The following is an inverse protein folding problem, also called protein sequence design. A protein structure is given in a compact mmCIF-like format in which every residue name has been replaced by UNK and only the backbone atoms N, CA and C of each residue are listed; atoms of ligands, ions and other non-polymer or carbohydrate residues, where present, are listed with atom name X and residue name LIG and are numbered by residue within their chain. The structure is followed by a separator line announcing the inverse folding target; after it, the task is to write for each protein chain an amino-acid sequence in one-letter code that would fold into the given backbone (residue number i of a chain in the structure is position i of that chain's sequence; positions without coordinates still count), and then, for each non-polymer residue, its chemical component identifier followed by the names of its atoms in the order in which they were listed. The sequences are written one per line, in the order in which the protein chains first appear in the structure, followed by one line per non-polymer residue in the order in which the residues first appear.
data_IF_548311444878
#
_entry.id   IF_548311444878
#
_cell.length_a   1.000
_cell.length_b   1.000
_cell.length_c   1.000
_cell.angle_alpha   90.00
_cell.angle_beta   90.00
_cell.angle_gamma   90.00
#
_symmetry.space_group_name_H-M   'P 1'
#
loop_
_entity.id
_entity.type
_entity.pdbx_description
1 polymer ?
#
# COMPACT_ATOMS: atom_id res chain seq x y z
N UNK A 1 -19.17 -24.73 -91.08
CA UNK A 1 -18.83 -25.82 -89.40
C UNK A 1 -17.52 -24.92 -89.20
N UNK A 2 -17.40 -24.10 -88.18
CA UNK A 2 -18.00 -24.12 -86.60
C UNK A 2 -18.03 -25.57 -86.21
N UNK A 3 -17.45 -25.62 -85.04
CA UNK A 3 -17.11 -24.72 -83.65
C UNK A 3 -15.66 -24.90 -83.10
N UNK A 4 -15.21 -24.01 -82.06
CA UNK A 4 -14.92 -23.55 -80.92
C UNK A 4 -14.47 -24.76 -80.09
N UNK A 5 -13.27 -24.39 -79.55
CA UNK A 5 -12.68 -23.48 -78.60
C UNK A 5 -12.86 -24.23 -77.22
N UNK A 6 -11.52 -24.39 -76.45
CA UNK A 6 -11.36 -24.94 -75.31
C UNK A 6 -9.90 -24.75 -74.73
N UNK A 7 -9.64 -23.12 -74.39
CA UNK A 7 -8.47 -22.95 -74.27
C UNK A 7 -8.66 -21.68 -73.08
N UNK A 8 -9.37 -22.33 -71.74
CA UNK A 8 -9.33 -21.08 -70.48
C UNK A 8 -9.99 -22.22 -69.12
N UNK A 9 -9.05 -22.72 -68.72
CA UNK A 9 -9.56 -23.20 -67.15
C UNK A 9 -7.44 -23.47 -66.37
N UNK A 10 -7.29 -22.18 -66.06
CA UNK A 10 -6.09 -21.76 -65.01
C UNK A 10 -5.99 -20.48 -65.06
N UNK A 11 -7.28 -19.79 -64.01
CA UNK A 11 -7.01 -19.04 -63.29
C UNK A 11 -8.43 -18.42 -62.43
N UNK A 12 -8.67 -19.46 -61.69
CA UNK A 12 -9.49 -19.35 -60.65
C UNK A 12 -8.26 -19.48 -58.98
N UNK A 13 -7.21 -18.31 -59.43
CA UNK A 13 -6.38 -18.10 -58.11
C UNK A 13 -7.31 -17.04 -57.40
N UNK A 14 -8.23 -17.76 -56.04
CA UNK A 14 -8.29 -16.28 -55.38
C UNK A 14 -7.69 -15.95 -54.28
N UNK A 15 -7.51 -14.49 -54.73
CA UNK A 15 -5.96 -13.85 -53.74
C UNK A 15 -6.59 -12.94 -53.03
N UNK A 16 -7.74 -13.19 -52.32
CA UNK A 16 -8.53 -12.26 -51.12
C UNK A 16 -8.82 -12.62 -49.55
N UNK A 17 -8.64 -13.99 -49.82
CA UNK A 17 -9.35 -14.34 -48.03
C UNK A 17 -7.98 -15.02 -47.21
N UNK A 18 -6.48 -14.88 -47.38
CA UNK A 18 -5.49 -15.11 -46.78
C UNK A 18 -5.39 -13.70 -45.79
N UNK A 19 -5.34 -12.52 -46.75
CA UNK A 19 -4.84 -11.33 -45.53
C UNK A 19 -5.38 -10.57 -44.73
N UNK A 20 -7.21 -11.19 -45.15
CA UNK A 20 -7.76 -10.90 -44.26
C UNK A 20 -7.81 -12.06 -42.84
N UNK A 21 -7.37 -13.54 -42.73
CA UNK A 21 -7.15 -13.75 -42.08
C UNK A 21 -6.10 -13.74 -40.93
N UNK A 22 -4.91 -13.49 -41.46
CA UNK A 22 -3.80 -12.78 -40.73
C UNK A 22 -3.78 -11.58 -40.38
N UNK A 23 -4.73 -10.74 -40.83
CA UNK A 23 -5.21 -9.46 -39.94
C UNK A 23 -5.81 -10.06 -38.73
N UNK A 24 -6.67 -10.53 -39.11
CA UNK A 24 -7.62 -11.08 -37.66
C UNK A 24 -6.68 -11.64 -36.59
N UNK A 25 -6.16 -12.47 -37.16
CA UNK A 25 -5.40 -13.54 -35.94
C UNK A 25 -4.35 -12.54 -35.18
N UNK A 26 -3.73 -11.63 -36.03
CA UNK A 26 -2.84 -10.62 -35.09
C UNK A 26 -3.47 -9.67 -34.83
N UNK A 27 -5.11 -9.17 -34.79
CA UNK A 27 -5.66 -8.08 -34.13
C UNK A 27 -5.91 -8.67 -32.67
N UNK A 28 -6.26 -10.13 -33.04
CA UNK A 28 -6.73 -11.21 -31.40
C UNK A 28 -5.12 -11.27 -30.67
N UNK A 29 -4.49 -11.70 -30.97
CA UNK A 29 -3.05 -11.52 -30.33
C UNK A 29 -2.60 -9.99 -29.56
N UNK A 30 -2.86 -9.21 -30.31
CA UNK A 30 -2.44 -7.91 -30.05
C UNK A 30 -3.58 -7.46 -28.68
N UNK A 31 -5.03 -7.87 -29.02
CA UNK A 31 -5.86 -7.53 -27.60
C UNK A 31 -5.64 -8.56 -26.73
N UNK A 32 -5.15 -10.03 -26.85
CA UNK A 32 -4.90 -10.30 -25.55
C UNK A 32 -3.78 -10.15 -25.11
N UNK A 33 -2.58 -10.03 -25.50
CA UNK A 33 -1.64 -9.44 -24.85
C UNK A 33 -1.09 -8.12 -23.72
N UNK A 34 -2.97 -7.50 -24.32
CA UNK A 34 -2.74 -6.00 -23.56
C UNK A 34 -3.58 -6.24 -22.46
N UNK A 35 -5.42 -7.18 -22.31
CA UNK A 35 -5.52 -7.54 -20.85
C UNK A 35 -4.95 -8.34 -20.36
N UNK A 36 -3.89 -9.18 -20.58
CA UNK A 36 -3.10 -9.76 -19.81
C UNK A 36 -2.15 -8.92 -19.08
N UNK A 37 -1.67 -7.91 -19.96
CA UNK A 37 -0.70 -6.79 -19.42
C UNK A 37 -1.29 -5.75 -18.34
N UNK A 38 -2.91 -5.82 -18.69
CA UNK A 38 -3.89 -4.78 -17.49
C UNK A 38 -3.98 -5.27 -16.57
N UNK A 39 -4.50 -6.87 -16.53
CA UNK A 39 -5.26 -7.65 -15.72
C UNK A 39 -3.82 -8.08 -14.55
N UNK A 40 -2.40 -8.03 -14.60
CA UNK A 40 -1.28 -8.33 -14.02
C UNK A 40 -0.94 -7.22 -13.36
N UNK A 41 -0.97 -5.84 -13.75
CA UNK A 41 -1.11 -4.41 -13.71
C UNK A 41 -2.03 -4.52 -12.09
N UNK A 42 -3.15 -4.76 -12.48
CA UNK A 42 -4.41 -4.74 -11.44
C UNK A 42 -4.34 -5.73 -10.58
N UNK A 43 -3.29 -6.67 -10.58
CA UNK A 43 -3.47 -7.95 -9.20
C UNK A 43 -2.48 -7.40 -8.50
N UNK A 44 -1.09 -6.70 -8.81
CA UNK A 44 0.31 -6.43 -8.56
C UNK A 44 -0.68 -5.05 -7.56
N UNK A 45 -1.00 -3.87 -8.11
CA UNK A 45 -1.43 -2.60 -7.52
C UNK A 45 -2.42 -3.15 -6.23
N UNK A 46 -3.29 -3.77 -6.56
CA UNK A 46 -4.23 -5.12 -5.84
C UNK A 46 -3.65 -5.24 -4.37
N UNK A 47 -2.42 -6.10 -4.66
CA UNK A 47 -1.51 -6.60 -3.67
C UNK A 47 -0.75 -5.86 -2.69
N UNK A 48 -0.33 -4.89 -3.46
CA UNK A 48 0.30 -3.49 -2.63
C UNK A 48 -0.74 -3.53 -1.68
N UNK A 49 -1.90 -2.57 -2.12
CA UNK A 49 -3.18 -1.91 -1.23
C UNK A 49 -3.40 -2.97 -0.44
N UNK A 50 -3.29 -4.28 -0.59
CA UNK A 50 -4.27 -5.00 0.78
C UNK A 50 -2.46 -4.82 1.70
N UNK A 51 -1.31 -5.05 1.30
CA UNK A 51 -0.38 -4.91 2.20
C UNK A 51 -0.32 -3.56 2.73
N UNK A 52 -0.22 -2.45 2.37
CA UNK A 52 -0.07 -1.65 2.75
C UNK A 52 -0.85 -1.16 4.04
N UNK A 53 -2.43 -1.31 3.00
CA UNK A 53 -3.26 -1.32 4.44
C UNK A 53 -3.30 -2.08 5.87
N UNK A 54 -2.88 -3.27 5.76
CA UNK A 54 -2.85 -4.17 6.85
C UNK A 54 -1.62 -3.45 7.42
N UNK A 55 -0.25 -2.95 6.69
CA UNK A 55 0.67 -2.53 7.82
C UNK A 55 -0.04 -1.92 8.37
N UNK A 56 -0.76 -0.26 8.14
CA UNK A 56 -1.23 0.84 8.35
C UNK A 56 -2.10 0.65 9.43
N UNK A 57 -3.05 -0.78 9.46
CA UNK A 57 -4.14 -0.91 10.53
C UNK A 57 -3.43 -1.52 11.24
N UNK A 58 -2.21 -2.02 11.64
CA UNK A 58 -1.48 -3.33 12.41
C UNK A 58 -0.60 -2.22 13.57
N UNK A 59 -1.49 -2.81 14.83
CA UNK A 59 -0.10 -1.76 15.69
C UNK A 59 1.27 -2.75 16.19
N UNK A 60 1.36 -3.61 15.61
CA UNK A 60 2.48 -5.14 15.78
C UNK A 60 3.31 -4.23 15.24
N UNK A 61 3.79 -3.35 14.58
CA UNK A 61 5.19 -2.96 14.27
C UNK A 61 6.70 -3.39 14.83
N UNK A 62 6.86 -3.45 16.11
CA UNK A 62 7.32 -3.73 16.89
C UNK A 62 6.58 -4.71 18.34
N UNK A 63 7.25 -5.87 18.63
CA UNK A 63 6.54 -6.65 19.83
C UNK A 63 7.44 -6.78 20.75
N UNK A 64 6.94 -6.83 21.93
CA UNK A 64 8.35 -7.22 23.63
C UNK A 64 7.18 -8.04 24.39
N UNK A 65 7.99 -9.11 24.22
CA UNK A 65 7.81 -10.30 24.97
C UNK A 65 8.40 -10.61 26.52
N UNK A 66 9.22 -9.61 26.74
CA UNK A 66 10.37 -9.23 28.17
C UNK A 66 10.26 -7.93 28.44
N UNK A 67 10.16 -8.48 29.96
CA UNK A 67 10.31 -6.79 30.90
C UNK A 67 11.54 -6.73 31.42
N UNK A 68 11.72 -5.43 31.10
CA UNK A 68 13.04 -5.15 31.35
C UNK A 68 13.67 -5.70 33.02
N UNK A 69 14.94 -5.20 33.37
CA UNK A 69 15.10 -5.93 34.60
C UNK A 69 14.94 -5.05 35.42
N UNK A 70 14.66 -3.61 35.08
CA UNK A 70 14.29 -2.69 36.33
C UNK A 70 12.76 -2.58 36.70
N UNK A 71 11.88 -3.24 36.43
CA UNK A 71 10.64 -3.62 36.46
C UNK A 71 10.27 -4.83 36.76
N UNK A 72 11.15 -6.11 36.68
CA UNK A 72 11.16 -7.41 37.59
C UNK A 72 9.79 -7.97 38.69
N UNK A 73 10.18 -6.79 39.34
CA UNK A 73 10.18 -6.79 40.62
C UNK A 73 8.01 -6.60 40.79
N UNK A 74 7.66 -5.50 39.65
CA UNK A 74 5.88 -5.08 39.55
C UNK A 74 5.75 -5.67 38.53
N UNK A 75 6.65 -6.45 37.11
CA UNK A 75 5.43 -6.63 36.59
C UNK A 75 6.20 -8.00 36.16
N UNK A 76 5.09 -8.97 35.90
CA UNK A 76 5.27 -10.61 35.86
C UNK A 76 5.68 -10.87 34.66
N UNK A 77 4.47 -10.35 33.24
CA UNK A 77 4.29 -10.89 31.76
C UNK A 77 4.08 -9.64 31.30
N UNK A 78 4.45 -9.54 30.04
CA UNK A 78 4.61 -8.05 29.38
C UNK A 78 4.04 -9.22 27.61
N UNK A 79 3.32 -8.66 27.12
CA UNK A 79 3.00 -8.92 25.87
C UNK A 79 2.49 -7.33 25.10
N UNK A 80 3.47 -6.32 24.68
CA UNK A 80 3.24 -5.39 24.36
C UNK A 80 3.33 -5.16 22.55
N UNK A 81 2.93 -4.55 21.87
CA UNK A 81 2.67 -3.97 20.58
C UNK A 81 2.62 -2.87 20.22
N UNK A 82 3.24 -2.01 19.49
CA UNK A 82 3.64 -1.12 19.20
C UNK A 82 3.44 -0.56 17.49
N UNK A 83 2.70 0.38 17.37
CA UNK A 83 2.18 0.18 15.62
C UNK A 83 3.03 1.96 15.61
N UNK A 84 2.54 2.39 14.58
CA UNK A 84 2.52 3.55 13.83
C UNK A 84 1.65 4.84 14.95
N UNK A 85 -0.03 4.19 14.81
CA UNK A 85 -0.57 5.08 15.30
C UNK A 85 -1.50 4.65 16.46
N UNK A 86 -0.66 3.73 17.39
CA UNK A 86 -0.81 2.95 18.41
C UNK A 86 -0.24 2.49 19.21
N UNK A 87 -0.04 1.93 20.44
CA UNK A 87 0.73 1.42 21.38
C UNK A 87 -0.73 0.09 22.30
N UNK A 88 -0.42 -1.36 21.65
CA UNK A 88 -0.81 -2.05 22.95
C UNK A 88 -0.24 -2.83 23.86
N UNK A 89 -1.25 -2.97 25.27
CA UNK A 89 -0.55 -3.32 26.55
C UNK A 89 -1.55 -4.63 26.77
N UNK A 90 -0.84 -5.50 27.05
CA UNK A 90 -1.21 -7.07 27.82
C UNK A 90 -0.22 -7.16 29.00
N UNK A 91 -0.39 -6.58 29.99
CA UNK A 91 0.67 -6.65 31.61
C UNK A 91 -0.07 -7.10 32.39
N UNK A 92 0.65 -8.34 32.86
CA UNK A 92 0.53 -9.01 34.40
C UNK A 92 1.45 -8.45 35.48
N UNK A 93 0.41 -7.39 36.46
CA UNK A 93 1.53 -7.43 37.35
C UNK A 93 1.61 -8.07 38.41
N UNK A 94 2.80 -7.38 39.11
CA UNK A 94 3.04 -8.75 40.32
C UNK A 94 2.57 -7.77 41.57
N UNK A 95 2.10 -9.24 42.54
CA UNK A 95 1.66 -8.28 43.84
C UNK A 95 2.38 -8.06 44.78
N UNK A 96 3.35 -8.82 44.47
CA UNK A 96 4.92 -8.69 45.81
C UNK A 96 5.55 -7.18 45.09
N UNK A 97 5.62 -6.28 44.25
CA UNK A 97 6.21 -5.56 43.93
C UNK A 97 5.50 -4.29 43.98
N UNK A 98 4.14 -4.37 43.53
CA UNK A 98 3.17 -3.06 43.59
C UNK A 98 1.79 -3.20 44.66
N UNK A 99 1.60 -4.05 44.97
CA UNK A 99 0.02 -3.90 45.91
C UNK A 99 1.01 -4.83 47.30
N UNK A 100 0.74 -3.93 48.20
CA UNK A 100 1.41 -3.68 49.93
C UNK A 100 2.57 -4.58 50.04
N UNK A 101 3.25 -4.52 50.53
CA UNK A 101 4.27 -5.48 50.54
C UNK A 101 3.92 -6.01 52.14
N UNK A 102 3.49 -7.96 52.02
CA UNK A 102 3.16 -8.35 52.80
C UNK A 102 1.40 -8.85 52.81
N UNK A 103 0.70 -8.73 51.79
CA UNK A 103 -0.54 -8.88 51.78
C UNK A 103 -0.53 -10.04 50.68
N UNK A 104 -1.21 -11.20 50.89
CA UNK A 104 -0.94 -12.72 49.92
C UNK A 104 -2.30 -12.88 49.65
N UNK A 105 -3.28 -11.93 50.21
CA UNK A 105 -4.55 -11.93 49.68
C UNK A 105 -5.26 -11.14 48.52
N UNK A 106 -4.34 -10.62 47.77
CA UNK A 106 -4.69 -9.75 46.44
C UNK A 106 -4.78 -10.33 45.29
N UNK A 107 -5.28 -10.48 44.54
CA UNK A 107 -5.28 -11.69 43.24
C UNK A 107 -4.25 -10.78 42.21
N UNK A 108 -3.39 -11.33 41.35
CA UNK A 108 -2.88 -10.79 40.27
C UNK A 108 -3.22 -10.00 39.62
N UNK A 109 -2.73 -9.12 39.00
CA UNK A 109 -3.83 -8.01 38.30
C UNK A 109 -3.25 -8.05 37.21
N UNK A 110 -4.13 -8.39 36.33
CA UNK A 110 -3.97 -8.42 34.38
C UNK A 110 -4.58 -7.00 33.87
N UNK A 111 -3.82 -6.59 33.34
CA UNK A 111 -4.23 -5.44 32.41
C UNK A 111 -3.68 -5.15 31.13
N UNK A 112 -4.88 -5.09 29.77
CA UNK A 112 -5.16 -5.16 28.42
C UNK A 112 -5.69 -3.72 27.75
N UNK A 113 -5.20 -2.74 27.05
CA UNK A 113 -5.46 -2.03 26.59
C UNK A 113 -4.71 -1.27 25.42
N UNK A 114 -5.59 -0.76 24.41
CA UNK A 114 -4.98 0.07 23.57
C UNK A 114 -4.97 1.56 23.95
N UNK A 115 -3.73 2.52 23.38
CA UNK A 115 -3.45 3.61 23.50
C UNK A 115 -3.13 4.17 22.35
N UNK A 116 -4.08 5.52 21.16
CA UNK A 116 -3.61 5.80 20.14
C UNK A 116 -2.71 7.13 20.74
N UNK A 117 -1.84 7.61 19.60
CA UNK A 117 -0.71 8.61 19.76
C UNK A 117 -1.24 10.08 19.61
N UNK A 118 -2.39 9.75 18.68
CA UNK A 118 -2.40 11.06 18.23
C UNK A 118 -3.59 11.26 18.54
N UNK A 119 -4.35 10.56 18.51
CA UNK A 119 -5.73 11.30 19.13
C UNK A 119 -6.75 10.86 19.72
N UNK A 120 -7.48 11.18 20.66
CA UNK A 120 -7.85 10.73 22.20
C UNK A 120 -8.80 10.12 22.28
N UNK A 121 -8.76 8.73 22.74
CA UNK A 121 -9.81 7.82 23.12
C UNK A 121 -10.20 7.42 24.67
N UNK A 122 -11.18 7.46 25.34
CA UNK A 122 -11.82 6.88 25.99
C UNK A 122 -11.10 5.65 26.79
N UNK A 123 -9.95 5.77 27.25
CA UNK A 123 -9.58 4.58 27.66
C UNK A 123 -8.82 4.48 29.33
N UNK A 124 -8.62 3.15 29.95
CA UNK A 124 -8.26 3.01 31.43
C UNK A 124 -7.12 3.25 31.23
N UNK A 125 -6.06 3.82 32.06
CA UNK A 125 -4.68 4.25 32.78
C UNK A 125 -4.35 3.41 34.05
N UNK A 126 -3.76 2.51 34.27
CA UNK A 126 -3.29 1.93 35.71
C UNK A 126 -2.61 2.99 35.71
N UNK A 127 -2.60 3.84 37.12
CA UNK A 127 -1.76 3.99 37.62
C UNK A 127 -0.58 3.19 38.69
N UNK A 128 0.66 3.69 39.14
CA UNK A 128 1.11 2.41 39.68
C UNK A 128 1.84 3.40 40.58
N UNK A 129 1.38 3.76 42.01
CA UNK A 129 2.15 4.55 42.91
C UNK A 129 2.18 3.64 44.29
N UNK A 130 1.46 3.78 45.31
CA UNK A 130 1.15 2.53 46.28
C UNK A 130 0.37 1.59 46.24
N UNK A 131 -0.65 1.70 45.50
CA UNK A 131 -1.80 1.04 45.25
C UNK A 131 -2.24 1.49 43.58
N UNK A 132 -2.48 0.28 42.92
CA UNK A 132 -3.00 0.08 41.65
C UNK A 132 -4.41 1.08 41.26
N UNK A 133 -4.79 2.05 40.80
CA UNK A 133 -5.84 2.71 40.62
C UNK A 133 -5.83 2.74 39.45
N UNK A 134 -6.89 2.38 38.64
CA UNK A 134 -7.56 2.78 37.36
C UNK A 134 -8.48 4.12 37.48
N UNK A 135 -7.98 4.83 36.28
CA UNK A 135 -8.20 6.38 36.25
C UNK A 135 -8.95 6.16 34.39
N UNK A 136 -10.07 6.82 34.68
CA UNK A 136 -10.63 7.05 32.95
C UNK A 136 -9.36 8.27 32.44
N UNK A 137 -9.15 7.66 31.03
CA UNK A 137 -8.32 8.72 30.30
C UNK A 137 -8.61 8.89 29.16
N UNK A 138 -8.68 10.36 28.97
CA UNK A 138 -9.73 10.54 27.64
C UNK A 138 -8.31 11.65 26.98
N UNK A 139 -7.37 11.67 27.07
CA UNK A 139 -6.10 12.42 26.03
C UNK A 139 -5.94 11.15 25.42
N UNK A 140 -4.83 11.71 24.28
CA UNK A 140 -4.01 11.00 23.91
C UNK A 140 -2.40 10.56 24.36
N UNK A 141 -1.87 9.70 23.87
CA UNK A 141 -0.53 9.40 24.49
C UNK A 141 0.41 10.47 24.84
N UNK A 142 0.31 11.39 23.30
CA UNK A 142 1.28 12.56 22.74
C UNK A 142 0.94 13.79 23.73
N UNK A 143 -0.41 14.15 23.54
CA UNK A 143 -0.85 14.86 24.86
C UNK A 143 -0.67 14.72 26.14
N UNK A 144 -0.73 13.71 26.76
CA UNK A 144 -0.25 13.43 27.78
C UNK A 144 1.39 13.78 28.04
N UNK A 145 2.33 13.30 27.35
CA UNK A 145 3.40 13.44 27.03
C UNK A 145 3.84 15.16 26.92
N UNK A 146 3.29 15.80 26.91
CA UNK A 146 3.27 17.00 26.72
C UNK A 146 2.58 17.90 28.16
N UNK A 147 1.85 17.08 28.67
CA UNK A 147 1.87 17.58 30.51
C UNK A 147 2.20 17.02 30.81
N UNK A 148 2.83 16.20 30.82
CA UNK A 148 3.40 15.03 32.26
C UNK A 148 4.30 13.96 31.64
N UNK A 149 5.32 14.59 30.91
CA UNK A 149 6.51 13.73 30.50
C UNK A 149 6.76 12.68 30.97
N UNK A 150 7.76 13.29 32.27
CA UNK A 150 8.30 12.13 33.23
C UNK A 150 7.22 11.12 33.35
N UNK A 151 6.06 10.70 33.85
CA UNK A 151 5.40 10.30 34.31
C UNK A 151 4.25 9.63 33.38
N UNK A 152 3.80 9.82 31.86
CA UNK A 152 3.99 9.26 30.89
C UNK A 152 5.10 8.22 30.16
N UNK A 153 5.77 8.75 29.87
CA UNK A 153 7.13 7.78 29.81
C UNK A 153 7.11 6.74 30.50
N UNK A 154 7.04 6.89 31.78
CA UNK A 154 7.55 5.56 32.95
C UNK A 154 6.33 5.22 32.99
N UNK A 155 4.84 5.17 32.89
CA UNK A 155 4.26 4.26 32.93
C UNK A 155 3.59 3.52 31.82
N UNK A 156 4.15 4.18 30.04
CA UNK A 156 3.96 3.09 29.48
C UNK A 156 5.36 2.31 29.40
N UNK A 157 6.86 2.35 29.93
CA UNK A 157 7.92 1.61 30.15
C UNK A 157 7.21 0.51 31.05
N UNK A 158 6.62 0.90 32.18
CA UNK A 158 6.35 -0.38 32.96
C UNK A 158 5.20 -1.31 31.70
N UNK A 159 4.11 -0.76 31.70
CA UNK A 159 3.04 -1.68 30.75
C UNK A 159 3.66 -2.04 29.67
N UNK A 160 4.66 -1.48 29.13
CA UNK A 160 5.46 -2.13 27.78
C UNK A 160 6.53 -3.07 28.12
N UNK A 161 7.16 -3.19 29.38
CA UNK A 161 8.39 -3.92 29.70
C UNK A 161 9.55 -2.98 29.21
N UNK A 162 9.78 -2.01 28.10
CA UNK A 162 10.61 -1.39 28.01
C UNK A 162 11.62 -0.43 28.78
N UNK A 163 12.70 0.04 28.34
CA UNK A 163 13.33 0.57 29.53
C UNK A 163 12.85 2.03 29.31
N UNK A 164 12.76 2.66 30.50
CA UNK A 164 12.41 4.14 30.45
C UNK A 164 12.64 4.96 29.44
N UNK A 165 14.48 5.15 29.33
CA UNK A 165 15.11 5.91 28.32
C UNK A 165 14.77 5.52 26.93
N UNK A 166 14.75 4.20 26.23
CA UNK A 166 14.45 4.27 24.86
C UNK A 166 12.74 4.22 24.81
N UNK A 167 11.86 3.85 25.92
CA UNK A 167 10.69 4.57 25.51
C UNK A 167 10.55 5.95 25.97
N UNK A 168 11.21 6.80 26.30
CA UNK A 168 10.84 8.53 26.04
C UNK A 168 11.46 8.48 24.90
N UNK A 169 12.77 8.36 24.39
CA UNK A 169 12.95 8.37 22.84
C UNK A 169 12.04 8.02 21.58
N UNK A 170 11.92 7.12 21.75
CA UNK A 170 10.51 6.31 21.38
C UNK A 170 9.33 7.64 21.14
N UNK A 171 8.90 7.64 22.57
CA UNK A 171 7.46 8.53 22.12
C UNK A 171 7.84 9.98 21.72
N UNK A 172 9.13 10.93 22.09
CA UNK A 172 9.43 11.83 21.44
C UNK A 172 9.74 11.67 20.45
N UNK A 173 9.92 10.99 19.78
CA UNK A 173 9.90 10.79 18.00
C UNK A 173 8.55 10.79 17.57
N UNK A 174 7.80 9.87 18.04
CA UNK A 174 6.21 9.30 17.76
C UNK A 174 5.33 11.22 17.63
N UNK A 175 5.42 11.39 18.75
CA UNK A 175 4.83 12.20 19.30
C UNK A 175 5.43 13.89 18.26
N UNK A 176 6.64 13.79 17.75
CA UNK A 176 7.03 14.43 16.88
C UNK A 176 6.75 15.35 15.52
N UNK A 177 7.18 16.28 15.17
CA UNK A 177 6.40 16.40 13.74
C UNK A 177 6.67 15.37 12.92
N UNK A 178 8.21 14.52 13.03
CA UNK A 178 8.34 13.67 12.31
C UNK A 178 7.72 12.33 12.19
N UNK A 179 7.03 12.14 13.81
CA UNK A 179 6.09 11.05 13.72
C UNK A 179 4.99 11.32 12.74
N UNK A 180 4.69 12.44 12.97
CA UNK A 180 3.24 12.83 12.57
C UNK A 180 3.30 12.48 11.05
N UNK A 181 4.33 12.98 10.81
CA UNK A 181 4.92 13.11 8.99
C UNK A 181 5.11 11.32 8.72
N UNK A 182 5.50 10.58 9.08
CA UNK A 182 5.69 9.32 9.13
C UNK A 182 4.14 8.21 8.97
N UNK A 183 3.07 8.87 10.02
CA UNK A 183 1.71 8.52 9.52
C UNK A 183 1.33 8.27 8.61
N UNK A 184 1.08 10.47 8.43
CA UNK A 184 0.57 10.63 7.28
C UNK A 184 1.50 10.30 5.24
N UNK A 185 2.59 9.99 5.87
CA UNK A 185 3.24 9.33 4.46
C UNK A 185 2.85 7.89 4.31
N UNK A 186 2.55 6.77 5.08
CA UNK A 186 1.94 5.55 5.04
C UNK A 186 0.62 6.06 4.94
N UNK A 187 -0.09 6.31 5.39
CA UNK A 187 -1.52 7.17 4.52
C UNK A 187 -1.70 7.19 3.12
N UNK A 188 -0.71 8.49 3.14
CA UNK A 188 -0.95 8.70 1.76
C UNK A 188 0.09 8.13 0.73
N UNK A 189 0.84 7.42 1.20
CA UNK A 189 1.17 5.88 0.15
C UNK A 189 0.09 5.20 -0.42
N UNK A 190 -0.79 4.40 0.97
CA UNK A 190 -1.96 3.42 0.79
C UNK A 190 -2.81 4.50 -0.44
N UNK A 191 -3.25 5.41 0.30
CA UNK A 191 -4.10 6.19 -0.41
C UNK A 191 -4.00 6.41 -2.18
N UNK A 192 -2.68 6.60 -2.41
CA UNK A 192 -2.04 6.84 -3.72
C UNK A 192 -2.30 5.76 -4.25
N UNK A 193 -1.73 4.40 -3.96
CA UNK A 193 -1.65 3.22 -4.22
C UNK A 193 -3.45 2.78 -4.25
N UNK A 194 -4.29 3.18 -3.88
CA UNK A 194 -5.56 2.58 -3.96
C UNK A 194 -5.87 3.47 -4.91
N UNK A 195 -6.05 4.87 -5.09
CA UNK A 195 -6.43 5.69 -6.11
C UNK A 195 -5.85 5.13 -7.91
N UNK A 196 -4.51 4.51 -7.44
CA UNK A 196 -4.12 4.04 -8.75
C UNK A 196 -4.86 2.79 -9.31
N UNK A 197 -5.25 2.00 -8.28
CA UNK A 197 -5.77 0.88 -8.80
C UNK A 197 -7.17 0.71 -9.09
N UNK A 198 -7.85 2.11 -8.74
CA UNK A 198 -9.63 2.55 -9.30
C UNK A 198 -9.56 2.94 -10.51
N UNK A 199 -8.45 3.82 -11.20
CA UNK A 199 -7.73 4.24 -11.68
C UNK A 199 -7.63 3.34 -13.52
N UNK A 200 -6.75 1.57 -13.09
CA UNK A 200 -6.76 1.25 -13.74
C UNK A 200 -8.11 0.03 -13.60
N UNK A 201 -8.61 -0.46 -12.84
CA UNK A 201 -10.13 -0.84 -12.81
C UNK A 201 -10.92 -0.21 -13.76
N UNK A 202 -11.14 0.87 -13.74
CA UNK A 202 -11.67 1.97 -14.51
C UNK A 202 -11.19 2.28 -15.74
N UNK A 203 -9.95 1.98 -16.36
CA UNK A 203 -9.73 1.96 -17.66
C UNK A 203 -9.60 0.49 -18.41
N UNK A 204 -9.44 -0.33 -17.43
CA UNK A 204 -9.48 -1.57 -18.00
C UNK A 204 -11.53 -2.56 -18.03
N UNK A 205 -11.50 -2.06 -16.80
CA UNK A 205 -13.40 -2.76 -17.25
C UNK A 205 -14.30 -1.61 -17.55
N UNK A 206 -14.16 -0.47 -17.32
CA UNK A 206 -14.88 0.41 -18.31
C UNK A 206 -15.01 0.81 -19.77
N UNK A 207 -13.81 0.12 -20.52
CA UNK A 207 -13.40 -0.18 -21.84
C UNK A 207 -12.72 0.98 -22.09
N UNK A 208 -12.43 2.11 -20.88
CA UNK A 208 -11.84 3.78 -21.39
C UNK A 208 -10.25 2.90 -21.33
N UNK A 209 -10.20 2.62 -21.95
CA UNK A 209 -8.82 2.72 -22.20
C UNK A 209 -7.78 3.87 -22.84
N UNK A 210 -8.42 4.67 -21.71
CA UNK A 210 -7.19 6.47 -22.46
C UNK A 210 -5.91 6.67 -21.85
N UNK A 211 -5.08 6.42 -22.36
CA UNK A 211 -3.75 6.69 -22.17
C UNK A 211 -3.25 7.47 -21.40
N UNK A 212 -4.29 8.68 -20.53
CA UNK A 212 -4.23 9.70 -19.88
C UNK A 212 -4.52 8.93 -18.34
N UNK A 213 -5.63 7.84 -17.91
CA UNK A 213 -6.04 7.34 -17.11
C UNK A 213 -4.67 6.32 -16.77
N UNK A 214 -4.01 5.72 -17.40
CA UNK A 214 -2.58 4.79 -17.17
C UNK A 214 -1.59 5.79 -17.08
N UNK A 215 -1.17 7.16 -17.17
CA UNK A 215 -0.06 7.99 -17.03
C UNK A 215 -0.54 8.37 -15.51
N UNK A 216 -1.61 8.66 -14.94
CA UNK A 216 -1.74 9.14 -13.85
C UNK A 216 -1.90 7.95 -12.68
N UNK A 217 -2.03 6.33 -13.23
CA UNK A 217 -2.14 5.56 -12.37
C UNK A 217 -0.63 5.44 -11.85
N UNK A 218 0.23 5.40 -13.15
CA UNK A 218 1.79 5.27 -13.00
C UNK A 218 2.20 6.48 -11.89
N UNK A 219 1.91 7.89 -12.37
CA UNK A 219 2.26 8.72 -11.26
C UNK A 219 2.05 8.79 -10.05
N UNK A 220 0.62 8.17 -9.64
CA UNK A 220 0.07 7.86 -7.95
C UNK A 220 0.73 6.73 -7.36
N UNK A 221 1.36 5.81 -8.14
CA UNK A 221 2.18 4.38 -8.07
C UNK A 221 3.50 4.91 -8.02
N UNK A 222 4.06 5.91 -8.28
CA UNK A 222 5.94 6.21 -8.13
C UNK A 222 5.38 7.57 -7.15
N UNK A 223 5.10 7.92 -6.88
CA UNK A 223 4.40 9.14 -5.75
C UNK A 223 4.36 7.93 -4.59
N UNK A 224 3.60 7.53 -4.61
CA UNK A 224 3.57 6.22 -3.50
C UNK A 224 4.53 5.56 -2.86
N UNK A 225 5.79 5.22 -4.14
CA UNK A 225 7.25 4.53 -3.58
C UNK A 225 7.96 5.28 -3.15
N UNK A 226 7.83 7.02 -3.54
CA UNK A 226 9.21 7.87 -3.15
C UNK A 226 8.32 8.13 -1.64
N UNK A 227 7.00 8.14 -1.21
CA UNK A 227 6.61 8.74 0.25
C UNK A 227 6.86 7.31 1.05
N UNK A 228 7.23 5.93 0.73
CA UNK A 228 7.01 4.47 1.32
C UNK A 228 8.81 5.04 1.59
N UNK A 229 9.46 5.24 0.59
CA UNK A 229 11.28 5.44 0.72
C UNK A 229 10.87 6.11 2.17
N UNK A 230 10.84 7.08 2.13
CA UNK A 230 10.96 8.56 2.94
C UNK A 230 10.60 8.00 4.65
N UNK A 231 9.67 7.73 4.24
CA UNK A 231 9.09 6.86 5.59
C UNK A 231 9.90 6.00 6.11
N UNK A 232 10.40 4.75 5.15
CA UNK A 232 11.11 3.93 5.94
C UNK A 232 12.69 4.49 6.73
N UNK A 233 13.01 5.83 5.87
CA UNK A 233 14.34 6.05 6.66
C UNK A 233 13.62 6.60 7.96
N UNK A 234 12.56 7.56 7.95
CA UNK A 234 11.93 7.83 9.21
C UNK A 234 11.65 6.85 10.53
N UNK A 235 10.67 5.87 10.16
CA UNK A 235 10.36 4.75 10.95
C UNK A 235 11.45 3.94 11.28
N UNK A 236 12.71 3.45 10.55
CA UNK A 236 13.60 2.44 10.86
C UNK A 236 14.22 3.07 12.19
N UNK A 237 14.78 4.51 11.95
CA UNK A 237 15.60 5.10 13.10
C UNK A 237 14.84 5.09 14.37
N UNK A 238 13.74 5.23 14.64
CA UNK A 238 13.38 5.14 15.64
C UNK A 238 12.88 3.21 15.92
N UNK A 239 12.38 2.47 15.41
CA UNK A 239 12.21 1.18 15.78
C UNK A 239 13.46 0.67 16.23
N UNK A 240 14.48 0.57 15.47
CA UNK A 240 15.65 0.33 15.80
C UNK A 240 16.04 0.77 17.20
N UNK A 241 15.71 2.01 17.96
CA UNK A 241 15.87 2.07 19.20
C UNK A 241 15.08 1.66 19.92
N UNK A 242 14.39 1.57 19.68
CA UNK A 242 13.61 0.28 20.83
C UNK A 242 13.95 -1.13 20.56
N UNK A 243 13.88 -1.61 19.46
CA UNK A 243 14.53 -2.93 19.56
C UNK A 243 15.97 -3.11 20.17
N UNK A 244 16.88 -2.14 19.64
CA UNK A 244 18.47 -2.63 20.83
C UNK A 244 17.74 -2.16 22.60
N UNK A 245 16.78 -1.76 22.66
CA UNK A 245 16.69 -1.66 24.40
C UNK A 245 16.42 -3.47 25.06
N UNK A 246 16.32 -3.90 24.61
CA UNK A 246 16.58 -5.69 24.91
C UNK A 246 16.19 -6.72 24.43
N UNK A 247 16.58 -7.76 24.16
CA UNK A 247 16.80 -9.25 23.58
C UNK A 247 15.24 -9.71 23.22
N UNK A 248 14.31 -9.38 23.85
CA UNK A 248 12.90 -9.89 23.70
C UNK A 248 11.84 -8.96 23.00
N UNK A 249 12.32 -7.76 22.53
CA UNK A 249 12.24 -7.18 21.82
C UNK A 249 12.14 -7.27 20.05
N UNK A 250 11.14 -7.74 19.26
CA UNK A 250 10.98 -7.80 17.99
C UNK A 250 10.46 -7.29 16.68
N UNK A 251 10.64 -6.88 15.64
CA UNK A 251 9.75 -6.62 14.12
C UNK A 251 8.95 -7.85 14.42
N UNK A 252 7.37 -7.03 14.26
CA UNK A 252 6.49 -7.89 14.00
C UNK A 252 5.85 -7.73 12.59
N UNK A 253 4.61 -8.16 11.91
CA UNK A 253 4.75 -8.74 10.53
C UNK A 253 4.46 -7.54 9.80
N UNK A 254 3.94 -6.30 10.06
CA UNK A 254 3.32 -5.06 9.52
C UNK A 254 4.81 -4.28 8.85
N UNK A 255 5.98 -4.37 9.23
CA UNK A 255 7.50 -4.30 9.19
C UNK A 255 7.53 -4.71 7.87
N UNK A 256 7.39 -6.06 7.55
CA UNK A 256 7.65 -6.90 6.45
C UNK A 256 6.73 -7.10 5.35
N UNK A 257 5.11 -6.89 5.68
CA UNK A 257 4.21 -6.19 4.59
C UNK A 257 4.83 -4.71 3.81
N UNK A 258 4.87 -4.28 4.81
CA UNK A 258 5.37 -2.72 4.19
C UNK A 258 6.88 -3.22 2.97
N UNK A 259 7.57 -3.40 3.43
CA UNK A 259 8.65 -3.48 2.69
C UNK A 259 8.32 -4.79 0.85
N UNK A 260 7.58 -5.59 1.55
CA UNK A 260 6.70 -6.38 0.49
C UNK A 260 5.75 -5.39 -0.51
N UNK A 261 5.04 -4.82 0.18
CA UNK A 261 3.99 -3.69 -0.30
C UNK A 261 5.43 -2.53 -1.41
N UNK A 262 6.10 -1.98 -1.06
CA UNK A 262 7.16 -1.29 -1.49
C UNK A 262 7.75 -1.83 -3.06
N UNK A 263 8.57 -3.33 -2.79
CA UNK A 263 8.62 -4.02 -3.93
C UNK A 263 7.91 -4.42 -4.98
N UNK A 264 6.49 -4.75 -4.47
CA UNK A 264 5.63 -4.44 -5.32
C UNK A 264 5.03 -4.08 -5.95
N UNK A 265 5.02 -2.70 -5.79
CA UNK A 265 4.57 -1.24 -5.89
C UNK A 265 5.35 -1.05 -6.96
N UNK A 266 7.13 -0.79 -6.94
CA UNK A 266 8.23 -1.32 -8.30
C UNK A 266 7.51 -2.12 -9.20
N UNK A 267 7.11 -3.29 -9.20
CA UNK A 267 6.60 -4.57 -9.90
C UNK A 267 4.95 -3.94 -10.27
N UNK A 268 4.43 -3.18 -9.48
CA UNK A 268 3.66 -2.53 -10.52
C UNK A 268 3.83 -1.53 -11.34
N UNK A 269 4.11 -0.63 -11.29
CA UNK A 269 4.93 0.64 -11.85
C UNK A 269 5.36 -0.27 -12.94
N UNK A 270 6.35 -0.63 -12.81
CA UNK A 270 6.75 -1.64 -14.35
C UNK A 270 5.52 -1.83 -15.37
N UNK A 271 4.37 -2.63 -14.62
CA UNK A 271 3.22 -3.46 -15.03
C UNK A 271 2.39 -1.99 -16.03
N UNK A 272 2.23 -1.28 -15.16
CA UNK A 272 1.57 -0.10 -15.80
C UNK A 272 2.45 0.55 -16.81
N UNK A 273 3.46 0.41 -16.76
CA UNK A 273 4.44 1.28 -18.21
C UNK A 273 4.44 0.39 -19.05
N UNK A 274 4.41 -1.09 -19.02
CA UNK A 274 4.13 -2.18 -19.97
C UNK A 274 2.70 -2.18 -20.76
N UNK A 275 2.08 -1.92 -20.05
CA UNK A 275 0.51 -2.09 -20.09
C UNK A 275 0.07 -0.40 -20.91
N UNK A 276 0.52 0.46 -20.54
CA UNK A 276 0.73 1.80 -21.01
C UNK A 276 1.57 2.10 -22.55
N UNK A 277 2.37 1.67 -22.69
CA UNK A 277 3.45 1.46 -24.29
C UNK A 277 2.56 1.16 -24.92
N UNK A 278 1.78 -0.70 -24.85
CA UNK A 278 1.10 -1.70 -25.52
C UNK A 278 -0.19 -0.76 -26.26
N UNK A 279 -0.73 -0.18 -24.69
CA UNK A 279 -1.96 0.89 -25.24
C UNK A 279 -1.81 2.16 -26.50
N UNK A 280 -0.60 2.40 -25.85
CA UNK A 280 -0.18 3.79 -27.12
C UNK A 280 -0.13 3.33 -28.51
N UNK A 281 1.10 2.37 -28.50
CA UNK A 281 1.32 1.06 -29.32
C UNK A 281 -0.56 1.03 -30.52
N UNK A 282 -1.36 0.58 -30.17
CA UNK A 282 -2.56 0.14 -30.75
C UNK A 282 -3.45 1.62 -30.83
N UNK A 283 -3.52 2.26 -29.78
CA UNK A 283 -3.87 3.86 -30.41
C UNK A 283 -3.60 3.97 -31.58
N UNK A 284 -1.77 4.27 -31.66
CA UNK A 284 -1.49 4.98 -32.81
C UNK A 284 -1.73 4.11 -34.30
N UNK A 285 -1.88 2.85 -34.32
CA UNK A 285 -2.19 1.97 -35.36
C UNK A 285 -3.52 2.33 -35.64
N UNK A 286 -4.53 2.58 -34.50
CA UNK A 286 -5.54 3.18 -35.08
C UNK A 286 -6.05 4.12 -35.55
N UNK A 287 -5.28 5.00 -34.94
CA UNK A 287 -5.01 6.74 -35.50
C UNK A 287 -4.69 6.79 -37.21
N UNK A 288 -3.58 6.12 -37.39
CA UNK A 288 -3.06 5.70 -38.59
C UNK A 288 -4.22 5.19 -39.36
N UNK A 289 -4.78 4.32 -39.31
CA UNK A 289 -5.82 3.32 -40.21
C UNK A 289 -6.81 5.00 -40.84
N UNK A 290 -7.74 5.28 -39.67
CA UNK A 290 -8.60 6.16 -39.67
C UNK A 290 -7.87 7.42 -40.73
N UNK A 291 -6.50 7.78 -40.47
CA UNK A 291 -5.49 9.19 -41.47
C UNK A 291 -5.82 8.34 -42.69
N UNK A 292 -5.47 6.92 -42.48
CA UNK A 292 -5.13 6.48 -44.49
C UNK A 292 -6.84 6.13 -45.03
N UNK A 293 -7.55 6.15 -44.47
CA UNK A 293 -9.34 5.60 -45.24
C UNK A 293 -9.80 7.69 -44.58
N UNK A 294 -9.47 7.91 -44.10
CA UNK A 294 -9.59 9.76 -44.76
C UNK A 294 -8.93 10.01 -45.69
N UNK A 295 -8.00 9.64 -46.38
CA UNK A 295 -7.06 9.92 -47.59
C UNK A 295 -7.77 9.48 -48.39
N UNK A 296 -7.94 7.82 -48.72
CA UNK A 296 -8.31 7.14 -49.68
C UNK A 296 -9.70 7.85 -50.07
N UNK A 297 -10.54 8.17 -48.79
CA UNK A 297 -11.99 8.94 -49.37
C UNK A 297 -11.88 9.67 -49.81
N UNK A 298 -10.46 11.09 -49.66
CA UNK A 298 -10.30 12.04 -50.34
C UNK A 298 -10.09 12.06 -51.33
N UNK A 299 -9.32 11.14 -51.87
CA UNK A 299 -8.63 10.37 -53.51
C UNK A 299 -10.30 9.92 -54.19
N UNK A 300 -11.03 9.46 -53.43
CA UNK A 300 -11.96 8.71 -54.27
C UNK A 300 -13.06 9.96 -54.61
N UNK A 301 -12.85 11.13 -53.48
CA UNK A 301 -13.75 12.36 -53.96
C UNK A 301 -13.59 13.00 -55.11
N UNK A 302 -12.01 13.01 -55.37
CA UNK A 302 -11.37 14.23 -56.06
C UNK A 302 -11.39 13.50 -57.52
N UNK A 303 -11.52 12.31 -57.47
CA UNK A 303 -11.64 10.98 -58.88
C UNK A 303 -12.91 11.22 -59.61
N UNK A 304 -14.06 11.39 -58.56
CA UNK A 304 -15.68 11.28 -58.91
C UNK A 304 -15.51 12.59 -59.67
N UNK A 305 -15.01 13.95 -59.39
CA UNK A 305 -15.67 15.17 -59.66
C UNK A 305 -14.76 15.12 -60.99
N UNK A 306 -12.91 15.06 -60.92
CA UNK A 306 -12.69 14.82 -62.56
C UNK A 306 -13.13 13.93 -63.45
N UNK A 307 -14.21 13.20 -63.18
CA UNK A 307 -15.11 12.04 -64.33
C UNK A 307 -16.30 12.87 -64.68
N UNK A 308 -16.50 14.28 -63.60
CA UNK A 308 -17.49 14.72 -64.21
C UNK A 308 -17.78 15.51 -65.12
N UNK A 309 -16.07 16.87 -64.98
CA UNK A 309 -15.89 17.78 -66.09
C UNK A 309 -15.15 16.99 -67.82
N UNK A 310 -15.27 15.61 -67.83
CA UNK A 310 -15.10 15.13 -69.13
C UNK A 310 -16.29 14.59 -69.95
N UNK A 311 -17.51 14.91 -69.36
CA UNK A 311 -18.65 14.43 -69.98
C UNK A 311 -19.95 15.95 -70.12
#
# INVERSE_FOLDING_TARGET
MVDFGLSHLSSLREPALLPQIEIAVSARASSMGKLVAGIFAIVLTFLTVALGFVALMSPTWVTTSTVDPSWTDRVKRVESTLGIWAVCVDVDFSNKGVLIPNNETVSDFSFKTCYTYFTPMATEIVRIESTITKDSYRDSVCAHLQLNENRATEALAIMTGIKASAMHDFLASTCSASGKAVLGLVATATALNFLALVLLVCGIVCCRETVSLLWTAKLFVNLSILCSVVMTFLVFRELRTVKLSGPGISYGAPVYFEFASFFIACFAGCAIETFEAKTKKAQNVSDMDKRLEAKIREQNLISKRHHADIV
#
